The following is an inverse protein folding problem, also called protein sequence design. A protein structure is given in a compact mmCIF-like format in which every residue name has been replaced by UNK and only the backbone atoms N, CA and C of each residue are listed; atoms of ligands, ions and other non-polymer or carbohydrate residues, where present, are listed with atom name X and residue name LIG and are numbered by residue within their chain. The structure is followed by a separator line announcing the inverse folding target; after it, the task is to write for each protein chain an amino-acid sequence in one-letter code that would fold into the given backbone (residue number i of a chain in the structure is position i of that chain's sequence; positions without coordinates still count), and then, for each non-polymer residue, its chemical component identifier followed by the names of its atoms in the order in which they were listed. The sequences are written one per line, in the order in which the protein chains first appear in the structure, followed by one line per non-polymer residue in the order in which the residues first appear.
data_IF_392143491805
#
_entry.id   IF_392143491805
#
_cell.length_a   1.000
_cell.length_b   1.000
_cell.length_c   1.000
_cell.angle_alpha   90.00
_cell.angle_beta   90.00
_cell.angle_gamma   90.00
#
_symmetry.space_group_name_H-M   'P 1'
#
loop_
_entity.id
_entity.type
_entity.pdbx_description
1 polymer ?
#
# COMPACT_ATOMS: atom_id res chain seq x y z
N UNK A 1 34.87 11.76 -36.62
CA UNK A 1 33.39 11.84 -36.09
C UNK A 1 33.19 10.23 -35.60
N UNK A 2 33.16 10.13 -34.46
CA UNK A 2 32.94 8.83 -33.95
C UNK A 2 32.79 8.69 -32.53
N UNK A 3 33.66 9.73 -31.96
CA UNK A 3 33.40 9.43 -29.79
C UNK A 3 31.83 10.30 -29.90
N UNK A 4 31.30 10.91 -30.26
CA UNK A 4 29.82 11.49 -29.86
C UNK A 4 28.89 10.69 -29.78
N UNK A 5 28.75 9.95 -30.61
CA UNK A 5 27.61 8.70 -30.89
C UNK A 5 27.75 8.11 -29.39
N UNK A 6 28.82 7.40 -28.81
CA UNK A 6 29.00 6.46 -28.07
C UNK A 6 28.43 7.71 -26.56
N UNK A 7 29.00 8.39 -26.29
CA UNK A 7 28.75 9.41 -24.90
C UNK A 7 27.28 9.38 -24.85
N UNK A 8 26.31 9.84 -25.91
CA UNK A 8 24.66 9.86 -25.99
C UNK A 8 24.17 9.09 -25.87
N UNK A 9 24.85 7.57 -26.07
CA UNK A 9 23.82 6.39 -25.82
C UNK A 9 24.10 6.15 -24.17
N UNK A 10 25.10 5.73 -23.76
CA UNK A 10 25.51 5.73 -22.36
C UNK A 10 24.60 6.77 -21.35
N UNK A 11 24.70 7.85 -21.74
CA UNK A 11 23.64 8.99 -21.10
C UNK A 11 22.11 8.71 -21.21
N UNK A 12 21.48 8.35 -22.11
CA UNK A 12 19.88 7.69 -22.69
C UNK A 12 20.06 6.48 -21.32
N UNK A 13 20.95 6.01 -21.48
CA UNK A 13 20.61 4.64 -20.87
C UNK A 13 20.54 4.78 -19.33
N UNK A 14 21.81 5.57 -18.49
CA UNK A 14 21.38 6.36 -17.65
C UNK A 14 20.19 6.73 -16.86
N UNK A 15 19.65 7.83 -17.83
CA UNK A 15 18.43 8.21 -17.59
C UNK A 15 16.96 7.33 -17.93
N UNK A 16 17.17 6.42 -18.62
CA UNK A 16 16.09 5.48 -18.73
C UNK A 16 15.93 4.46 -17.59
N UNK A 17 16.96 4.09 -16.90
CA UNK A 17 17.41 3.35 -15.96
C UNK A 17 16.63 3.97 -14.45
N UNK A 18 16.50 5.14 -13.94
CA UNK A 18 16.53 5.79 -13.15
C UNK A 18 14.47 6.62 -12.90
N UNK A 19 13.84 6.31 -14.07
CA UNK A 19 12.79 7.26 -14.31
C UNK A 19 11.80 6.25 -14.06
N UNK A 20 12.16 4.57 -13.45
CA UNK A 20 10.67 3.92 -13.00
C UNK A 20 10.58 3.01 -12.10
N UNK A 21 11.78 2.99 -11.47
CA UNK A 21 11.53 2.40 -10.02
C UNK A 21 10.76 2.48 -9.01
N UNK A 22 10.45 4.07 -9.04
CA UNK A 22 9.09 4.56 -8.07
C UNK A 22 7.97 4.71 -8.21
N UNK A 23 7.79 4.36 -9.88
CA UNK A 23 6.54 4.18 -10.73
C UNK A 23 6.11 2.63 -10.04
N UNK A 24 7.00 1.93 -10.06
CA UNK A 24 6.70 0.19 -9.34
C UNK A 24 6.43 0.01 -8.25
N UNK A 25 6.52 0.89 -7.22
CA UNK A 25 6.17 0.44 -5.95
C UNK A 25 4.98 1.18 -5.49
N UNK A 26 4.29 2.20 -6.19
CA UNK A 26 2.96 2.43 -6.37
C UNK A 26 1.92 2.20 -7.04
N UNK A 27 0.66 1.89 -6.28
CA UNK A 27 -0.25 1.50 -6.97
C UNK A 27 -1.51 2.84 -6.53
N UNK A 28 -2.81 2.50 -7.28
CA UNK A 28 -3.90 3.46 -7.21
C UNK A 28 -4.88 2.37 -6.95
N UNK A 29 -5.77 2.16 -6.01
CA UNK A 29 -6.66 1.14 -5.83
C UNK A 29 -8.19 2.06 -6.42
N UNK A 30 -8.94 1.73 -6.94
CA UNK A 30 -10.17 2.52 -7.29
C UNK A 30 -10.99 2.05 -6.49
N UNK A 31 -12.22 2.97 -5.79
CA UNK A 31 -13.46 2.12 -4.50
C UNK A 31 -13.71 1.63 -5.32
N UNK A 32 -14.09 1.27 -6.32
CA UNK A 32 -14.74 0.11 -7.34
C UNK A 32 -14.20 -0.94 -6.91
N UNK A 33 -13.04 -1.05 -6.96
CA UNK A 33 -12.28 -2.37 -6.49
C UNK A 33 -12.47 -3.14 -5.13
N UNK A 34 -12.88 -1.96 -4.08
CA UNK A 34 -13.04 -2.78 -2.92
C UNK A 34 -14.22 -3.29 -2.55
N UNK A 35 -13.91 -4.76 -2.13
CA UNK A 35 -15.21 -5.15 -1.30
C UNK A 35 -15.75 -4.32 -0.24
N UNK A 36 -15.06 -4.67 0.56
CA UNK A 36 -15.14 -3.85 2.30
C UNK A 36 -13.78 -3.21 2.23
N UNK A 37 -14.36 -2.31 3.85
CA UNK A 37 -13.17 -2.04 4.43
C UNK A 37 -13.90 -2.05 6.08
N UNK A 38 -13.37 -2.84 6.64
CA UNK A 38 -13.53 -3.42 8.02
C UNK A 38 -12.14 -2.74 9.04
N UNK A 39 -13.12 -1.97 9.71
CA UNK A 39 -12.22 -1.02 11.10
C UNK A 39 -12.96 -1.57 12.30
N UNK A 40 -11.27 -2.33 13.11
CA UNK A 40 -11.16 -2.91 14.13
C UNK A 40 -10.35 -2.62 14.83
N UNK A 41 -9.99 -3.53 16.28
CA UNK A 41 -9.18 -3.02 17.39
C UNK A 41 -8.46 -5.05 16.82
N UNK A 42 -7.20 -4.35 17.38
CA UNK A 42 -6.20 -5.82 17.45
C UNK A 42 -5.25 -5.44 18.53
N UNK A 43 -4.32 -6.59 18.75
CA UNK A 43 -3.52 -6.04 19.96
C UNK A 43 -1.96 -6.96 19.16
N UNK A 44 -0.89 -5.73 19.13
CA UNK A 44 0.36 -5.89 18.92
C UNK A 44 1.31 -6.76 19.82
N UNK A 45 2.46 -7.69 19.72
CA UNK A 45 2.57 -8.34 20.72
C UNK A 45 4.04 -7.12 20.59
N UNK A 46 4.88 -6.85 21.30
CA UNK A 46 6.35 -6.30 21.96
C UNK A 46 7.06 -6.92 22.62
N UNK A 47 8.12 -6.81 22.10
CA UNK A 47 9.21 -6.80 23.03
C UNK A 47 8.84 -7.17 23.96
N UNK A 48 9.62 -8.39 25.13
CA UNK A 48 8.87 -8.23 26.56
C UNK A 48 8.23 -8.81 27.25
N UNK A 49 6.79 -9.10 26.27
CA UNK A 49 5.25 -9.81 26.06
C UNK A 49 4.54 -8.60 26.77
N UNK A 50 5.05 -7.44 26.67
CA UNK A 50 3.90 -6.32 26.81
C UNK A 50 3.19 -6.37 25.03
N UNK A 51 1.31 -6.04 25.34
CA UNK A 51 0.63 -5.77 24.24
C UNK A 51 -0.12 -4.88 24.33
N UNK A 52 0.22 -4.23 22.81
CA UNK A 52 -0.37 -2.49 22.24
C UNK A 52 -1.60 -3.01 21.74
N UNK A 53 -2.49 -2.38 22.53
CA UNK A 53 -3.58 -2.18 21.79
C UNK A 53 -3.64 -1.11 20.55
N UNK A 54 -3.99 -1.74 19.34
CA UNK A 54 -3.79 -1.23 18.22
C UNK A 54 -5.42 -1.06 17.76
N UNK A 55 -5.68 -0.33 16.42
CA UNK A 55 -6.96 -0.43 15.80
C UNK A 55 -6.21 0.00 14.16
N UNK A 56 -7.33 -1.47 13.62
CA UNK A 56 -6.44 -1.71 11.96
C UNK A 56 -7.75 -1.39 10.84
N UNK A 57 -7.28 -0.71 9.88
CA UNK A 57 -8.20 -0.55 8.99
C UNK A 57 -7.88 -1.48 8.10
N UNK A 58 -8.34 -2.50 7.58
CA UNK A 58 -8.35 -3.53 6.40
C UNK A 58 -9.18 -2.91 5.37
N UNK A 59 -8.44 -3.42 3.89
CA UNK A 59 -9.64 -3.45 2.91
C UNK A 59 -9.07 -4.54 2.02
N UNK A 60 -10.34 -5.03 1.75
CA UNK A 60 -10.51 -6.31 0.84
C UNK A 60 -10.88 -6.02 -0.50
N UNK A 61 -10.62 -6.53 -1.39
CA UNK A 61 -11.00 -6.02 -3.01
C UNK A 61 -11.73 -7.21 -3.36
N UNK A 62 -12.74 -6.73 -3.95
CA UNK A 62 -13.42 -7.75 -4.97
C UNK A 62 -12.65 -8.35 -6.01
N UNK A 63 -11.88 -8.38 -7.03
CA UNK A 63 -10.88 -9.10 -7.44
C UNK A 63 -9.30 -8.95 -7.07
N UNK A 64 -8.71 -10.01 -7.33
CA UNK A 64 -7.45 -10.61 -6.82
C UNK A 64 -6.11 -9.54 -7.79
N UNK A 65 -6.38 -7.83 -7.53
CA UNK A 65 -6.06 -6.76 -8.13
C UNK A 65 -4.33 -7.79 -8.22
N UNK A 66 -4.48 -7.81 -9.27
CA UNK A 66 -3.28 -8.38 -10.18
C UNK A 66 -2.14 -7.75 -9.63
N UNK A 67 -2.11 -6.16 -10.25
CA UNK A 67 -1.44 -5.10 -9.85
C UNK A 67 -1.02 -4.78 -8.48
N UNK A 68 -1.46 -5.26 -7.30
CA UNK A 68 -0.93 -4.90 -5.85
C UNK A 68 0.01 -6.19 -5.19
N UNK A 69 -1.01 -7.38 -5.89
CA UNK A 69 0.13 -8.20 -5.85
C UNK A 69 1.50 -8.04 -6.98
N UNK A 70 1.46 -7.67 -8.05
CA UNK A 70 2.92 -7.32 -9.04
C UNK A 70 3.32 -6.25 -8.27
N UNK A 71 3.23 -4.89 -7.48
CA UNK A 71 3.89 -4.16 -6.89
C UNK A 71 4.59 -4.53 -5.84
N UNK A 72 3.81 -5.52 -4.96
CA UNK A 72 4.34 -6.21 -3.91
C UNK A 72 5.88 -6.98 -4.25
N UNK A 73 5.41 -7.67 -5.10
CA UNK A 73 6.29 -8.46 -5.75
C UNK A 73 8.03 -8.25 -6.30
N UNK A 74 7.39 -6.82 -7.16
CA UNK A 74 8.49 -6.09 -7.74
C UNK A 74 9.06 -4.81 -7.48
N UNK A 75 8.18 -4.32 -6.57
CA UNK A 75 8.95 -2.77 -5.87
C UNK A 75 10.06 -3.57 -4.67
N UNK A 76 11.22 -3.11 -4.81
CA UNK A 76 12.70 -3.66 -4.48
C UNK A 76 12.88 -3.07 -2.74
N UNK A 77 11.94 -2.22 -2.51
CA UNK A 77 11.87 -1.28 -1.43
C UNK A 77 11.04 -2.65 -0.52
N UNK A 78 11.25 -2.08 0.99
CA UNK A 78 10.38 -2.88 1.59
C UNK A 78 8.77 -2.73 1.86
N UNK A 79 8.85 -1.02 1.66
CA UNK A 79 7.49 -0.64 1.82
C UNK A 79 6.93 -0.54 0.39
N UNK A 80 5.21 -0.24 0.17
CA UNK A 80 4.73 -0.15 -1.19
C UNK A 80 3.78 1.06 -0.56
N UNK A 81 3.40 2.51 -1.81
CA UNK A 81 2.68 2.84 -1.50
C UNK A 81 1.39 2.66 -1.89
N UNK A 82 0.01 2.38 -1.60
CA UNK A 82 -1.10 2.26 -1.84
C UNK A 82 -2.10 3.27 -1.65
N UNK A 83 -2.33 4.10 -3.49
CA UNK A 83 -3.80 4.71 -2.74
C UNK A 83 -4.88 4.68 -3.06
N UNK A 84 -5.87 5.24 -2.75
CA UNK A 84 -7.36 4.67 -2.18
C UNK A 84 -8.09 6.22 -2.18
N UNK A 85 -9.33 6.67 -3.15
CA UNK A 85 -9.70 7.26 -2.76
C UNK A 85 -8.46 8.78 -2.62
N UNK A 86 -9.04 9.93 -1.76
CA UNK A 86 -8.04 10.64 -1.31
C UNK A 86 -6.88 9.94 -0.52
N UNK A 87 -6.93 9.31 -0.17
CA UNK A 87 -5.76 8.59 1.21
C UNK A 87 -4.47 7.81 0.32
N UNK A 88 -3.31 8.33 0.54
CA UNK A 88 -2.12 7.57 0.51
C UNK A 88 -1.30 6.62 1.47
N UNK A 89 -0.86 5.30 1.80
CA UNK A 89 -0.46 4.70 2.62
C UNK A 89 1.09 4.36 2.27
N UNK A 90 1.76 4.39 3.25
CA UNK A 90 2.88 3.46 2.76
C UNK A 90 2.55 2.28 3.80
N UNK A 91 2.93 1.10 2.81
CA UNK A 91 2.79 0.06 3.67
C UNK A 91 3.69 -1.05 3.80
N UNK A 92 4.55 -1.78 4.71
CA UNK A 92 5.29 -2.76 4.67
C UNK A 92 4.35 -3.61 3.60
N UNK A 93 5.88 -4.57 2.95
CA UNK A 93 5.10 -5.88 2.24
C UNK A 93 4.09 -6.83 3.15
N UNK A 94 4.84 -6.66 4.13
CA UNK A 94 3.77 -8.16 5.47
C UNK A 94 1.89 -7.86 5.75
N UNK A 95 2.07 -5.94 5.63
CA UNK A 95 1.28 -5.39 5.47
C UNK A 95 -0.19 -5.80 4.75
N UNK A 96 0.66 -6.38 3.32
CA UNK A 96 -0.48 -6.77 2.14
C UNK A 96 -0.56 -8.40 1.84
N UNK A 97 -1.74 -9.05 1.51
CA UNK A 97 -1.72 -10.12 1.74
C UNK A 97 -0.40 -10.70 0.25
N UNK A 98 -0.76 -11.87 0.47
CA UNK A 98 0.41 -12.56 -0.45
C UNK A 98 -0.27 -12.68 -1.62
N UNK A 99 -1.55 -12.82 -1.78
CA UNK A 99 -2.83 -13.21 -2.99
C UNK A 99 -2.75 -11.45 -3.94
N UNK A 100 -2.69 -10.73 -3.10
CA UNK A 100 -2.76 -8.72 -3.24
C UNK A 100 -4.24 -8.67 -2.87
N UNK A 101 -5.18 -9.63 -2.44
CA UNK A 101 -6.33 -9.44 -2.03
C UNK A 101 -7.01 -8.41 -0.94
N UNK A 102 -5.90 -8.41 -0.24
CA UNK A 102 -6.08 -7.19 0.45
C UNK A 102 -5.21 -7.05 1.27
N UNK A 103 -5.07 -5.51 2.04
CA UNK A 103 -4.18 -5.27 3.01
C UNK A 103 -4.63 -4.89 3.96
N UNK A 104 -3.58 -4.22 5.19
CA UNK A 104 -4.28 -3.41 6.44
C UNK A 104 -3.35 -2.36 6.75
N UNK A 105 -3.97 -0.90 7.79
CA UNK A 105 -3.57 -0.13 7.89
C UNK A 105 -3.39 -0.09 9.44
N UNK A 106 -2.43 0.04 10.41
CA UNK A 106 -2.49 0.19 11.66
C UNK A 106 -2.50 1.52 12.42
N UNK A 107 -3.16 1.98 13.30
CA UNK A 107 -3.21 3.25 13.86
C UNK A 107 -3.03 2.94 15.32
N UNK A 108 -2.84 4.15 16.01
CA UNK A 108 -2.92 4.23 17.83
C UNK A 108 -4.33 4.25 18.29
N UNK A 109 -4.98 4.73 17.49
CA UNK A 109 -6.40 5.26 18.26
C UNK A 109 -7.39 5.20 17.39
N UNK A 110 -8.57 4.75 17.64
CA UNK A 110 -9.54 4.38 16.68
C UNK A 110 -10.44 5.23 16.00
N UNK A 111 -10.43 6.63 16.40
CA UNK A 111 -10.39 8.27 15.52
C UNK A 111 -10.02 8.08 14.23
N UNK A 112 -8.40 7.60 14.18
CA UNK A 112 -7.28 7.89 13.27
C UNK A 112 -7.95 6.52 12.31
N UNK A 113 -8.06 5.10 12.73
CA UNK A 113 -8.77 4.29 12.60
C UNK A 113 -10.05 4.62 11.51
N UNK A 114 -10.77 5.02 12.12
CA UNK A 114 -12.44 5.38 11.10
C UNK A 114 -12.00 6.42 9.95
N UNK A 115 -11.22 7.26 10.42
CA UNK A 115 -11.11 8.68 9.52
C UNK A 115 -10.36 8.31 8.50
N UNK A 116 -9.09 7.36 8.70
CA UNK A 116 -8.64 7.11 7.54
C UNK A 116 -9.41 6.21 6.57
N UNK A 117 -10.66 5.31 7.19
CA UNK A 117 -11.62 4.14 6.44
C UNK A 117 -12.13 5.07 5.91
N UNK A 118 -12.84 6.16 6.50
CA UNK A 118 -14.00 7.11 5.46
C UNK A 118 -13.34 8.47 4.38
N UNK A 119 -12.08 8.43 5.05
CA UNK A 119 -11.04 8.98 3.76
C UNK A 119 -10.99 7.99 2.09
N UNK A 120 -11.26 6.47 2.47
CA UNK A 120 -10.73 5.72 1.11
C UNK A 120 -12.07 5.86 0.49
N UNK A 121 -13.15 4.92 1.44
CA UNK A 121 -14.41 4.56 0.89
C UNK A 121 -15.50 4.25 1.53
N UNK A 122 -16.24 5.88 1.83
CA UNK A 122 -17.15 5.77 3.20
C UNK A 122 -18.29 4.78 2.95
N UNK A 123 -18.62 4.75 1.88
CA UNK A 123 -19.88 3.86 1.54
C UNK A 123 -19.71 2.07 2.03
N UNK A 124 -18.44 2.16 1.87
CA UNK A 124 -17.80 0.80 1.67
C UNK A 124 -17.31 0.13 3.04
N UNK A 125 -17.34 0.89 4.54
CA UNK A 125 -16.66 0.93 5.44
C UNK A 125 -18.00 0.11 6.84
N UNK A 126 -17.21 -0.77 7.35
CA UNK A 126 -17.70 -1.93 8.52
C UNK A 126 -16.68 -1.44 9.46
N UNK A 127 -17.36 -0.84 10.67
CA UNK A 127 -16.85 -0.48 11.71
C UNK A 127 -17.16 -1.46 13.00
N UNK A 128 -15.87 -1.90 13.84
CA UNK A 128 -16.19 -2.94 14.96
C UNK A 128 -15.65 -2.00 15.95
N UNK A 129 -15.62 -0.81 16.18
CA UNK A 129 -15.00 -0.20 17.09
C UNK A 129 -15.82 0.13 18.10
N UNK A 130 -16.71 -0.51 18.58
CA UNK A 130 -17.72 -0.94 19.46
C UNK A 130 -17.27 -1.26 20.82
#
# INVERSE_FOLDING_TARGET
MNRICIAVIVICMWMVGFVDLSSACETVVLCENVEIIYVGKGRRHLADGVEETIYVTSVMLIEKMNELKEVRLNCPYETVIVRIGSSGFELPKHAISTGGDWFSVEFLTPDKALGAAMDMCPEKVNSYLQ
#
